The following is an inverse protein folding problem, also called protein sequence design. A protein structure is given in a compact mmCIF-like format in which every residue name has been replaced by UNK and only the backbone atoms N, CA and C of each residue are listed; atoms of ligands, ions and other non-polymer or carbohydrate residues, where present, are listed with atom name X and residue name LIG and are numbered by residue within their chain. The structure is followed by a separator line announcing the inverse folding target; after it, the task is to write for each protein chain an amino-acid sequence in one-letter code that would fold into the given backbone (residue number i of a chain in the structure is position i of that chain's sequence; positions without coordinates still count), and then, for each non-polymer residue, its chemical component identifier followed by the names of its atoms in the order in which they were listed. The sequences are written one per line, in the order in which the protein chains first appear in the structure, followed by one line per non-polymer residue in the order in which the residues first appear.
data_IF_271828843395
#
_entry.id   IF_271828843395
#
_cell.length_a   1.000
_cell.length_b   1.000
_cell.length_c   1.000
_cell.angle_alpha   90.00
_cell.angle_beta   90.00
_cell.angle_gamma   90.00
#
_symmetry.space_group_name_H-M   'P 1'
#
loop_
_entity.id
_entity.type
_entity.pdbx_description
1 polymer ?
#
# COMPACT_ATOMS: atom_id res chain seq x y z
N UNK A 1 3.15 19.79 -28.28
CA UNK A 1 1.49 19.27 -27.49
C UNK A 1 1.66 18.48 -27.46
N UNK A 2 1.15 18.04 -28.47
CA UNK A 2 0.41 16.17 -28.40
C UNK A 2 1.79 15.23 -28.93
N UNK A 3 2.82 15.17 -29.09
CA UNK A 3 3.96 14.30 -28.46
C UNK A 3 4.28 13.89 -27.45
N UNK A 4 3.74 15.15 -26.37
CA UNK A 4 4.09 15.45 -24.88
C UNK A 4 3.10 14.67 -24.35
N UNK A 5 2.10 14.56 -24.83
CA UNK A 5 0.94 14.02 -23.93
C UNK A 5 0.92 12.21 -24.52
N UNK A 6 1.14 12.18 -25.99
CA UNK A 6 1.81 11.00 -26.20
C UNK A 6 2.59 10.17 -25.70
N UNK A 7 3.57 10.74 -25.39
CA UNK A 7 4.92 10.26 -24.48
C UNK A 7 4.44 9.54 -22.89
N UNK A 8 3.64 10.51 -22.51
CA UNK A 8 3.21 10.20 -21.22
C UNK A 8 1.77 9.75 -20.87
N UNK A 9 1.00 9.00 -21.48
CA UNK A 9 0.01 8.47 -21.68
C UNK A 9 -0.55 7.67 -20.68
N UNK A 10 0.63 6.82 -20.04
CA UNK A 10 0.57 6.12 -19.10
C UNK A 10 0.43 6.72 -17.67
N UNK A 11 0.94 8.07 -17.46
CA UNK A 11 1.19 8.57 -16.31
C UNK A 11 -0.24 9.33 -16.16
N UNK A 12 -0.65 10.42 -17.27
CA UNK A 12 -1.74 10.97 -17.47
C UNK A 12 -3.25 10.15 -17.74
N UNK A 13 -3.12 8.61 -17.65
CA UNK A 13 -4.07 7.62 -17.20
C UNK A 13 -4.02 7.46 -15.81
N UNK A 14 -3.13 7.22 -15.29
CA UNK A 14 -2.28 7.08 -13.62
C UNK A 14 -3.21 8.10 -12.50
N UNK A 15 -2.57 9.42 -13.31
CA UNK A 15 -2.73 10.58 -12.77
C UNK A 15 -4.63 10.62 -12.91
N UNK A 16 -5.50 10.31 -14.10
CA UNK A 16 -6.51 10.50 -13.72
C UNK A 16 -7.18 9.23 -13.17
N UNK A 17 -6.42 8.37 -12.78
CA UNK A 17 -7.46 7.18 -12.08
C UNK A 17 -7.22 7.43 -10.52
N UNK A 18 -6.23 8.14 -10.09
CA UNK A 18 -5.92 8.80 -8.94
C UNK A 18 -6.79 9.68 -8.89
N UNK A 19 -6.88 10.95 -9.30
CA UNK A 19 -8.06 11.86 -9.35
C UNK A 19 -9.24 11.26 -8.75
N UNK A 20 -9.79 10.25 -9.53
CA UNK A 20 -11.36 9.50 -9.60
C UNK A 20 -11.33 9.01 -8.01
N UNK A 21 -10.35 7.84 -8.02
CA UNK A 21 -9.89 7.63 -7.12
C UNK A 21 -10.47 8.27 -5.77
N UNK A 22 -9.85 9.48 -5.33
CA UNK A 22 -10.23 10.52 -4.85
C UNK A 22 -11.49 11.40 -4.82
N UNK A 23 -11.69 11.76 -5.97
CA UNK A 23 -13.21 12.03 -6.17
C UNK A 23 -14.84 10.69 -5.62
N UNK A 24 -14.54 9.57 -5.80
CA UNK A 24 -15.17 8.93 -5.33
C UNK A 24 -15.22 8.61 -3.79
N UNK A 25 -14.82 9.12 -3.40
CA UNK A 25 -14.43 8.75 -1.48
C UNK A 25 -15.52 9.40 -0.90
N UNK A 26 -16.20 10.44 -0.85
CA UNK A 26 -17.34 11.45 -0.93
C UNK A 26 -18.14 10.15 -1.00
N UNK A 27 -18.29 9.47 -2.20
CA UNK A 27 -19.88 8.70 -2.21
C UNK A 27 -19.55 7.45 -1.60
N UNK A 28 -18.25 5.89 -1.71
CA UNK A 28 -17.97 5.39 -0.97
C UNK A 28 -18.64 5.92 0.49
N UNK A 29 -18.22 6.69 1.09
CA UNK A 29 -18.72 7.09 2.58
C UNK A 29 -20.42 6.54 2.55
N UNK A 30 -21.10 7.28 1.50
CA UNK A 30 -22.26 7.80 1.59
C UNK A 30 -23.44 6.21 1.84
N UNK A 31 -22.42 4.62 1.67
CA UNK A 31 -22.87 3.77 1.52
C UNK A 31 -23.17 3.14 3.10
N UNK A 32 -24.78 2.91 3.61
CA UNK A 32 -24.63 2.63 4.93
C UNK A 32 -23.88 1.22 5.50
N UNK A 33 -24.42 0.46 4.02
CA UNK A 33 -24.27 -1.32 4.46
C UNK A 33 -22.91 -1.25 4.74
N UNK A 34 -22.44 -2.17 5.45
CA UNK A 34 -20.80 -2.95 5.61
C UNK A 34 -20.45 -3.74 4.86
N UNK A 35 -21.26 -4.69 4.04
CA UNK A 35 -20.89 -5.68 2.78
C UNK A 35 -20.89 -5.05 2.09
N UNK A 36 -22.10 -3.61 1.54
CA UNK A 36 -21.51 -3.19 0.29
C UNK A 36 -20.28 -2.78 -0.04
N UNK A 37 -19.68 -1.90 1.23
CA UNK A 37 -18.63 -1.43 1.61
C UNK A 37 -17.15 -1.57 0.99
N UNK A 38 -17.51 -3.21 1.63
CA UNK A 38 -16.40 -4.17 1.41
C UNK A 38 -16.17 -4.56 -0.09
N UNK A 39 -17.52 -5.08 -0.41
CA UNK A 39 -17.83 -4.86 -2.05
C UNK A 39 -17.58 -3.99 -2.84
N UNK A 40 -17.67 -3.21 -2.99
CA UNK A 40 -17.87 -1.45 -3.56
C UNK A 40 -16.25 -1.34 -3.74
N UNK A 41 -15.55 -1.44 -2.25
CA UNK A 41 -13.94 -0.93 -2.19
C UNK A 41 -12.91 -1.83 -2.80
N UNK A 42 -13.46 -3.04 -2.96
CA UNK A 42 -12.77 -4.88 -3.59
C UNK A 42 -12.58 -4.45 -5.07
N UNK A 43 -14.12 -4.27 -5.57
CA UNK A 43 -14.34 -4.03 -7.32
C UNK A 43 -13.72 -2.93 -7.17
N UNK A 44 -13.77 -1.66 -6.88
CA UNK A 44 -13.10 -0.69 -7.11
C UNK A 44 -11.11 -0.68 -7.49
N UNK A 45 -10.87 -1.52 -6.14
CA UNK A 45 -9.44 -1.70 -6.44
C UNK A 45 -9.00 -2.94 -7.43
N UNK A 46 -9.67 -3.79 -7.82
CA UNK A 46 -9.52 -4.42 -8.65
C UNK A 46 -9.31 -4.03 -9.82
N UNK A 47 -10.87 -3.23 -9.84
CA UNK A 47 -10.50 -2.37 -11.64
C UNK A 47 -9.76 -1.60 -11.64
N UNK A 48 -9.32 -0.77 -10.63
CA UNK A 48 -8.09 0.16 -10.73
C UNK A 48 -6.68 -0.50 -11.14
N UNK A 49 -6.23 -1.82 -10.85
CA UNK A 49 -5.24 -2.36 -10.72
C UNK A 49 -5.20 -2.90 -12.38
N UNK A 50 -6.87 -3.44 -12.84
CA UNK A 50 -6.91 -4.08 -14.52
C UNK A 50 -6.41 -2.78 -15.21
N UNK A 51 -7.04 -1.78 -14.79
CA UNK A 51 -6.67 0.17 -15.62
C UNK A 51 -5.55 0.14 -15.54
N UNK A 52 -4.79 0.05 -14.63
CA UNK A 52 -3.40 1.02 -14.36
C UNK A 52 -2.51 -0.16 -15.06
N UNK A 53 -2.21 -1.76 -15.26
CA UNK A 53 -1.73 -2.16 -15.27
C UNK A 53 -1.74 -3.52 -16.26
N UNK A 54 -3.37 -3.14 -16.77
CA UNK A 54 -3.65 -3.84 -17.89
C UNK A 54 -3.04 -5.40 -18.03
N UNK A 55 -2.56 -5.98 -18.82
CA UNK A 55 -1.85 -7.83 -19.10
C UNK A 55 -0.98 -8.03 -17.37
N UNK A 56 -0.22 -7.06 -17.27
CA UNK A 56 0.77 -7.24 -15.70
C UNK A 56 -0.34 -7.03 -14.50
N UNK A 57 -1.51 -7.00 -14.53
CA UNK A 57 -2.50 -7.03 -13.70
C UNK A 57 -2.42 -8.41 -12.75
N UNK A 58 -2.16 -9.65 -13.76
CA UNK A 58 -2.71 -10.79 -13.19
C UNK A 58 -1.31 -11.24 -11.75
N UNK A 59 -0.12 -10.54 -12.19
CA UNK A 59 1.04 -10.16 -10.66
C UNK A 59 0.45 -10.41 -9.41
N UNK A 60 0.47 -8.55 -9.11
CA UNK A 60 -0.42 -8.08 -8.12
C UNK A 60 -1.62 -8.70 -7.32
N UNK A 61 -2.60 -9.24 -8.74
CA UNK A 61 -3.99 -10.59 -7.89
C UNK A 61 -3.13 -11.65 -7.59
N UNK A 62 -2.54 -12.58 -8.23
CA UNK A 62 -1.82 -14.33 -8.19
C UNK A 62 -1.19 -13.99 -6.92
N UNK A 63 -0.27 -12.96 -6.67
CA UNK A 63 0.75 -12.89 -5.30
C UNK A 63 -0.29 -12.58 -4.06
N UNK A 64 -1.22 -11.50 -4.22
CA UNK A 64 -2.05 -11.27 -3.39
C UNK A 64 -2.98 -12.58 -3.08
N UNK A 65 -3.55 -13.11 -3.91
CA UNK A 65 -4.33 -14.48 -3.17
C UNK A 65 -3.19 -15.22 -2.98
N UNK A 66 -2.06 -15.81 -3.18
CA UNK A 66 -1.33 -16.98 -2.74
C UNK A 66 -1.13 -16.84 -1.24
N UNK A 67 -0.60 -15.18 -1.01
CA UNK A 67 -0.50 -14.45 0.22
C UNK A 67 -1.50 -14.94 1.15
N UNK A 68 -2.81 -14.19 0.72
CA UNK A 68 -3.87 -14.73 1.66
C UNK A 68 -3.85 -16.30 2.12
N UNK A 69 -3.37 -16.99 0.94
CA UNK A 69 -4.03 -18.41 1.10
C UNK A 69 -3.17 -19.06 2.48
N UNK A 70 -1.58 -18.77 2.07
CA UNK A 70 -0.42 -19.30 2.65
C UNK A 70 -1.09 -19.06 3.94
N UNK A 71 -1.10 -17.04 4.65
CA UNK A 71 -1.83 -16.43 6.02
C UNK A 71 -2.79 -17.65 6.55
N UNK A 72 -3.38 -18.51 5.85
CA UNK A 72 -4.42 -19.30 6.10
C UNK A 72 -3.86 -20.59 6.08
N UNK A 73 -3.38 -21.42 5.77
CA UNK A 73 -2.93 -22.36 5.45
C UNK A 73 -1.51 -22.60 6.63
N UNK A 74 -0.78 -21.73 6.71
CA UNK A 74 -0.04 -21.61 7.89
C UNK A 74 -0.22 -21.49 9.11
N UNK A 75 0.31 -21.96 10.05
CA UNK A 75 0.27 -22.02 11.54
C UNK A 75 0.13 -20.77 12.48
N UNK A 76 -0.85 -19.75 12.89
CA UNK A 76 -0.62 -18.44 13.61
C UNK A 76 0.94 -17.96 14.05
N UNK A 77 1.73 -19.32 14.37
CA UNK A 77 2.72 -19.13 15.20
C UNK A 77 3.74 -18.78 14.03
N UNK A 78 3.70 -19.68 12.70
CA UNK A 78 4.82 -19.20 11.70
C UNK A 78 4.47 -18.75 10.70
N UNK A 79 3.13 -18.15 10.83
CA UNK A 79 2.58 -17.49 9.08
C UNK A 79 3.21 -16.18 9.16
N UNK A 80 3.57 -15.32 9.92
CA UNK A 80 4.25 -14.06 9.69
C UNK A 80 5.64 -14.29 9.02
N UNK A 81 6.10 -15.36 9.54
CA UNK A 81 7.77 -15.86 8.58
C UNK A 81 7.65 -16.50 7.07
N UNK A 82 6.42 -17.37 7.16
CA UNK A 82 6.21 -17.97 6.15
C UNK A 82 5.12 -16.94 4.70
N UNK A 83 4.80 -15.86 5.42
CA UNK A 83 4.08 -15.47 4.33
C UNK A 83 5.25 -14.03 3.81
N UNK A 84 5.89 -13.49 4.63
CA UNK A 84 7.16 -12.68 4.66
C UNK A 84 8.22 -12.94 3.78
N UNK A 85 8.64 -14.36 3.86
CA UNK A 85 9.46 -15.48 2.85
C UNK A 85 9.16 -15.15 1.73
N UNK A 86 8.08 -15.84 1.34
CA UNK A 86 6.74 -16.21 0.27
C UNK A 86 6.66 -14.95 -0.42
N UNK A 87 6.91 -13.83 0.11
CA UNK A 87 5.79 -12.58 -0.39
C UNK A 87 7.30 -11.41 -1.11
N UNK A 88 8.39 -11.69 0.28
CA UNK A 88 9.29 -11.04 -0.47
C UNK A 88 10.69 -11.93 -1.66
N UNK A 89 10.33 -12.90 -1.69
CA UNK A 89 11.09 -14.02 -2.66
C UNK A 89 10.29 -13.46 -3.99
N UNK A 90 8.94 -13.63 -3.96
CA UNK A 90 8.19 -13.39 -5.03
C UNK A 90 8.07 -12.33 -5.79
N UNK A 91 8.36 -10.82 -4.65
CA UNK A 91 8.91 -9.79 -5.17
C UNK A 91 10.60 -9.28 -5.55
N UNK A 92 11.33 -10.23 -5.17
CA UNK A 92 12.53 -10.09 -5.81
C UNK A 92 12.75 -11.23 -7.09
N UNK A 93 12.01 -12.02 -7.09
CA UNK A 93 11.57 -12.70 -8.73
C UNK A 93 11.21 -12.00 -9.66
N UNK A 94 10.32 -10.93 -8.78
CA UNK A 94 9.47 -9.82 -10.27
C UNK A 94 10.52 -8.63 -10.29
N UNK A 95 11.27 -7.99 -9.50
CA UNK A 95 12.39 -7.54 -9.74
C UNK A 95 13.51 -7.89 -10.55
N UNK A 96 13.89 -8.93 -10.32
CA UNK A 96 15.10 -9.85 -11.12
C UNK A 96 14.89 -10.60 -12.81
N UNK A 97 13.36 -10.20 -12.67
CA UNK A 97 12.79 -11.42 -13.74
C UNK A 97 13.43 -10.27 -14.73
N UNK A 98 13.87 -8.78 -14.99
CA UNK A 98 13.94 -8.14 -16.47
C UNK A 98 15.31 -8.83 -16.69
N UNK A 99 15.94 -8.95 -15.88
CA UNK A 99 17.58 -9.79 -15.86
C UNK A 99 17.78 -10.73 -16.61
N UNK A 100 16.29 -11.65 -16.52
CA UNK A 100 16.24 -12.82 -16.79
C UNK A 100 15.34 -12.62 -18.26
N UNK A 101 15.06 -11.88 -19.03
CA UNK A 101 14.76 -11.54 -20.31
C UNK A 101 13.17 -11.71 -20.21
N UNK A 102 12.28 -11.55 -19.28
CA UNK A 102 11.11 -11.54 -19.10
C UNK A 102 10.47 -9.80 -19.04
N UNK A 103 9.49 -9.76 -20.09
CA UNK A 103 8.71 -8.28 -20.59
C UNK A 103 8.82 -7.68 -19.09
N UNK A 104 9.51 -6.40 -19.18
CA UNK A 104 9.56 -5.45 -17.70
C UNK A 104 7.77 -5.18 -17.72
N UNK A 105 7.35 -5.48 -16.13
CA UNK A 105 5.81 -5.16 -15.87
C UNK A 105 6.31 -3.25 -15.64
N UNK A 106 4.81 -2.54 -15.89
CA UNK A 106 4.95 -1.59 -16.24
C UNK A 106 5.50 -0.58 -15.04
N UNK A 107 6.31 0.59 -14.55
CA UNK A 107 6.72 0.95 -13.25
C UNK A 107 5.32 1.45 -12.28
N UNK A 108 4.43 1.45 -12.91
CA UNK A 108 2.85 1.86 -12.01
C UNK A 108 2.57 0.23 -11.54
N UNK A 109 2.66 -0.93 -11.99
CA UNK A 109 2.62 -1.80 -11.54
C UNK A 109 3.43 -2.57 -10.71
N UNK A 110 4.46 -2.20 -10.76
CA UNK A 110 5.64 -2.62 -9.49
C UNK A 110 5.24 -1.64 -8.50
N UNK A 111 4.71 -0.44 -8.52
CA UNK A 111 4.23 -0.02 -7.16
C UNK A 111 2.99 -0.67 -6.83
N UNK A 112 2.29 -0.83 -6.97
CA UNK A 112 0.73 -1.48 -6.64
C UNK A 112 1.15 -2.77 -6.03
N UNK A 113 2.56 -4.11 -6.99
CA UNK A 113 3.04 -4.81 -6.07
C UNK A 113 3.37 -4.30 -4.95
N UNK A 114 4.44 -3.88 -4.41
CA UNK A 114 5.17 -3.35 -3.49
C UNK A 114 3.91 -3.22 -2.12
N UNK A 115 3.21 -2.48 -2.63
CA UNK A 115 2.02 -2.16 -1.76
C UNK A 115 0.70 -2.95 -0.93
N UNK A 116 0.50 -3.77 -2.05
CA UNK A 116 -0.31 -5.23 -1.91
C UNK A 116 0.61 -6.35 -0.85
N UNK A 117 2.45 -6.24 -1.28
CA UNK A 117 3.02 -7.18 -0.81
C UNK A 117 3.35 -6.63 1.18
N UNK A 118 3.06 -5.39 1.21
CA UNK A 118 3.43 -4.71 2.73
C UNK A 118 2.10 -5.02 3.35
N UNK A 119 0.89 -4.85 2.67
CA UNK A 119 -0.78 -4.95 3.45
C UNK A 119 -0.90 -6.79 3.47
N UNK A 120 -0.58 -7.41 2.62
CA UNK A 120 -0.70 -8.93 3.27
C UNK A 120 0.21 -9.37 4.30
N UNK A 121 1.72 -8.76 4.19
CA UNK A 121 2.81 -9.10 5.07
C UNK A 121 2.63 -8.65 6.45
N UNK A 122 1.98 -7.49 6.20
CA UNK A 122 1.37 -6.60 7.78
C UNK A 122 0.33 -7.24 8.40
N UNK A 123 -0.69 -7.43 8.07
CA UNK A 123 -1.91 -8.11 8.28
C UNK A 123 -1.25 -10.20 9.20
N UNK A 124 -0.34 -10.71 8.01
CA UNK A 124 0.34 -11.55 9.05
C UNK A 124 0.99 -11.14 10.16
N UNK A 125 2.50 -10.27 10.07
CA UNK A 125 2.38 -9.81 11.85
C UNK A 125 1.27 -9.12 12.96
N UNK A 126 0.80 -8.82 12.36
CA UNK A 126 -0.55 -8.47 12.96
C UNK A 126 -1.11 -9.83 13.84
N UNK A 127 -1.61 -10.38 12.74
CA UNK A 127 -2.19 -12.03 13.49
C UNK A 127 -1.32 -12.27 14.31
N UNK A 128 0.15 -12.49 14.14
CA UNK A 128 1.14 -13.09 15.10
C UNK A 128 1.57 -12.49 16.54
N UNK A 129 1.06 -11.24 16.01
CA UNK A 129 1.43 -10.11 17.44
C UNK A 129 -0.07 -10.44 18.25
N UNK A 130 -1.24 -10.72 18.28
CA UNK A 130 -2.58 -10.17 18.23
C UNK A 130 -2.45 -12.06 19.17
N UNK A 131 -2.14 -13.03 18.34
CA UNK A 131 -2.02 -14.30 18.80
C UNK A 131 -0.58 -14.19 20.23
N UNK A 132 0.43 -14.34 19.91
CA UNK A 132 1.56 -13.83 21.26
C UNK A 132 0.99 -13.06 22.46
N UNK A 133 0.27 -12.10 22.14
CA UNK A 133 -0.61 -10.99 23.24
C UNK A 133 -1.08 -11.70 24.13
N UNK A 134 -2.53 -12.75 23.22
CA UNK A 134 -3.12 -13.82 24.26
C UNK A 134 -2.39 -14.82 24.90
N UNK A 135 -1.02 -15.33 24.20
CA UNK A 135 -0.73 -16.83 24.71
C UNK A 135 0.28 -16.54 25.91
N UNK A 136 0.93 -15.25 25.90
CA UNK A 136 1.66 -14.77 26.90
C UNK A 136 1.92 -14.20 28.46
N UNK A 137 0.05 -13.52 28.36
CA UNK A 137 -0.31 -13.39 30.14
C UNK A 137 -1.00 -14.72 30.27
N UNK A 138 -1.31 -15.88 29.36
CA UNK A 138 -1.95 -17.67 29.91
C UNK A 138 -0.93 -18.28 30.56
N UNK A 139 0.91 -17.50 29.93
CA UNK A 139 1.82 -18.62 30.14
C UNK A 139 2.13 -18.65 31.86
N UNK A 140 2.43 -16.97 31.76
CA UNK A 140 2.84 -16.74 32.83
C UNK A 140 1.17 -16.74 33.71
N UNK A 141 1.60 -17.87 34.79
CA UNK A 141 0.81 -18.70 35.99
C UNK A 141 -0.22 -17.41 36.82
N UNK A 142 -0.98 -17.29 36.53
CA UNK A 142 -2.06 -16.61 37.58
C UNK A 142 -1.67 -15.78 38.53
N UNK A 143 -0.56 -15.00 38.99
CA UNK A 143 -0.80 -14.41 40.25
C UNK A 143 -0.30 -12.54 39.66
N UNK A 144 0.18 -12.51 38.86
CA UNK A 144 -0.31 -11.11 38.63
C UNK A 144 -1.88 -9.85 37.55
N UNK A 145 -2.89 -11.73 37.73
CA UNK A 145 -3.92 -11.21 36.96
C UNK A 145 -4.88 -10.19 37.73
N UNK A 146 -4.75 -10.06 38.96
CA UNK A 146 -5.73 -9.00 39.44
C UNK A 146 -5.05 -7.64 39.72
N UNK A 147 -4.25 -7.20 38.99
CA UNK A 147 -3.92 -5.58 38.89
C UNK A 147 -4.12 -5.05 37.45
N UNK A 148 -3.80 -6.19 36.38
CA UNK A 148 -4.15 -5.39 35.05
C UNK A 148 -5.53 -5.46 34.65
N UNK A 149 -6.52 -6.04 34.97
CA UNK A 149 -8.33 -6.46 34.62
C UNK A 149 -8.91 -5.27 33.85
N UNK A 150 -8.89 -4.41 34.70
CA UNK A 150 -10.07 -3.35 34.31
C UNK A 150 -9.51 -2.30 33.12
N UNK A 151 -8.64 -2.42 32.39
CA UNK A 151 -8.22 -1.50 31.35
C UNK A 151 -7.67 -1.91 30.32
N UNK A 152 -7.15 -3.09 29.79
CA UNK A 152 -6.77 -4.06 28.30
C UNK A 152 -7.94 -4.68 28.27
N UNK A 153 -8.45 -5.58 28.91
CA UNK A 153 -9.59 -6.80 28.86
C UNK A 153 -9.71 -6.73 27.01
N UNK A 154 -10.84 -5.19 26.97
CA UNK A 154 -10.90 -4.44 25.88
C UNK A 154 -10.17 -4.66 24.58
N UNK A 155 -8.99 -4.60 24.74
CA UNK A 155 -8.06 -4.18 23.29
C UNK A 155 -7.16 -5.23 22.82
N UNK A 156 -7.58 -6.74 23.66
CA UNK A 156 -6.77 -7.94 23.12
C UNK A 156 -7.68 -8.53 22.21
N UNK A 157 -8.49 -7.86 21.50
CA UNK A 157 -9.18 -8.89 20.24
C UNK A 157 -8.63 -9.67 19.67
N UNK A 158 -8.29 -11.10 19.61
CA UNK A 158 -7.56 -12.11 18.43
C UNK A 158 -7.92 -11.67 17.08
N UNK A 159 -7.59 -10.86 16.51
CA UNK A 159 -7.29 -10.82 15.28
C UNK A 159 -7.36 -12.02 14.56
N UNK A 160 -8.45 -12.91 13.89
CA UNK A 160 -8.68 -13.85 13.15
C UNK A 160 -9.33 -14.05 12.22
N UNK A 161 -9.39 -12.82 11.18
CA UNK A 161 -10.06 -12.73 10.08
C UNK A 161 -10.48 -13.52 9.24
N UNK A 162 -11.24 -13.54 8.30
CA UNK A 162 -11.95 -14.32 7.48
C UNK A 162 -11.19 -14.21 6.14
N UNK A 163 -11.06 -15.33 5.24
CA UNK A 163 -9.91 -15.42 3.78
C UNK A 163 -11.09 -14.54 3.20
N UNK A 164 -11.91 -14.12 3.24
CA UNK A 164 -12.96 -13.15 2.56
C UNK A 164 -12.42 -11.59 2.37
N UNK A 165 -12.37 -11.26 4.30
CA UNK A 165 -11.95 -10.11 5.09
C UNK A 165 -10.32 -9.52 4.55
N UNK A 166 -9.62 -11.00 4.25
CA UNK A 166 -8.42 -10.57 3.90
C UNK A 166 -8.41 -9.77 2.67
N UNK A 167 -8.70 -10.87 1.85
CA UNK A 167 -9.17 -10.45 -0.22
C UNK A 167 -9.32 -9.47 0.09
N UNK A 168 -10.99 -8.84 0.94
CA UNK A 168 -11.46 -7.44 0.98
C UNK A 168 -9.99 -6.02 1.48
N UNK A 169 -9.59 -6.76 2.56
CA UNK A 169 -8.54 -5.94 2.91
C UNK A 169 -6.96 -5.51 2.17
N UNK A 170 -7.11 -6.76 1.52
CA UNK A 170 -5.62 -6.84 -0.20
C UNK A 170 -5.72 -5.79 -0.94
N UNK A 171 -7.25 -6.28 -1.49
CA UNK A 171 -7.50 -5.82 -2.96
C UNK A 171 -8.36 -3.92 -2.47
N UNK A 172 -8.30 -3.42 -1.47
CA UNK A 172 -9.36 -2.15 -0.91
C UNK A 172 -8.66 -0.97 -2.04
N UNK A 173 -9.54 -0.32 -2.55
CA UNK A 173 -8.97 0.74 -3.41
C UNK A 173 -8.28 2.18 -2.43
N UNK A 174 -8.61 2.05 -1.00
CA UNK A 174 -8.12 3.10 -0.23
C UNK A 174 -6.82 2.93 -0.57
N UNK A 175 -6.17 3.57 -0.73
CA UNK A 175 -4.56 3.70 -0.76
C UNK A 175 -4.17 2.76 -1.05
N UNK A 176 -4.80 2.54 -2.58
CA UNK A 176 -3.95 0.94 -3.05
C UNK A 176 -2.79 1.64 -4.37
N UNK A 177 -3.35 2.98 -4.94
CA UNK A 177 -2.35 3.13 -6.15
C UNK A 177 -1.04 4.48 -5.30
N UNK A 178 -1.73 5.26 -4.16
CA UNK A 178 -0.75 6.31 -4.02
C UNK A 178 -1.29 6.60 -1.75
N UNK A 179 -1.44 5.47 -1.25
CA UNK A 179 -1.56 6.47 0.13
C UNK A 179 -1.14 5.50 0.81
N UNK A 180 -1.47 5.87 2.31
CA UNK A 180 -0.40 5.80 3.23
C UNK A 180 -0.92 4.02 3.76
N UNK A 181 0.03 3.39 4.24
CA UNK A 181 0.41 2.10 4.41
C UNK A 181 -0.93 2.05 5.86
N UNK A 182 -1.78 1.12 5.94
CA UNK A 182 -2.81 0.74 6.89
C UNK A 182 -2.69 -0.72 7.35
N UNK A 183 -3.14 -0.65 9.00
CA UNK A 183 -3.10 -1.61 9.33
C UNK A 183 -4.48 -2.59 9.12
N UNK A 184 -4.47 -3.51 9.57
CA UNK A 184 -5.76 -4.99 9.49
C UNK A 184 -7.01 -4.11 10.16
N UNK A 185 -6.41 -3.81 11.84
CA UNK A 185 -7.34 -3.22 12.46
C UNK A 185 -7.64 -2.32 12.07
N UNK A 186 -7.07 -1.18 11.54
CA UNK A 186 -7.84 0.50 11.20
C UNK A 186 -8.81 0.11 10.13
N UNK A 187 -8.79 -0.89 9.19
CA UNK A 187 -9.64 -1.24 8.18
C UNK A 187 -11.35 -1.95 8.90
N UNK A 188 -10.58 -2.81 9.50
CA UNK A 188 -11.54 -3.11 10.61
C UNK A 188 -13.11 -2.19 11.59
N UNK A 189 -12.16 -0.85 11.85
CA UNK A 189 -12.39 -0.05 12.73
C UNK A 189 -13.03 0.91 12.00
N UNK A 190 -12.96 1.11 10.21
CA UNK A 190 -13.40 1.92 9.51
C UNK A 190 -14.97 1.34 9.16
N UNK A 191 -15.02 -0.01 9.85
CA UNK A 191 -17.03 -0.51 9.32
C UNK A 191 -17.47 -0.06 10.63
N UNK A 192 -16.81 -0.47 12.01
CA UNK A 192 -17.57 -0.76 13.24
C UNK A 192 -17.40 0.49 13.80
N UNK A 193 -16.39 1.66 13.80
CA UNK A 193 -16.41 2.81 14.51
C UNK A 193 -17.08 4.13 13.52
N UNK A 194 -18.31 4.84 14.08
CA UNK A 194 -18.92 5.56 13.95
C UNK A 194 -17.87 6.71 13.71
N UNK A 195 -16.13 6.84 13.65
CA UNK A 195 -15.63 7.55 12.73
C UNK A 195 -15.91 9.14 11.95
N UNK A 196 -16.43 8.29 10.73
CA UNK A 196 -17.03 8.85 10.09
C UNK A 196 -18.37 10.22 10.18
N UNK A 197 -18.60 10.27 11.37
CA UNK A 197 -19.90 11.19 11.43
C UNK A 197 -19.13 12.76 12.42
N UNK A 198 -17.57 12.19 13.00
CA UNK A 198 -16.73 13.62 14.28
C UNK A 198 -15.90 14.01 13.19
N UNK A 199 -15.55 13.73 12.00
CA UNK A 199 -14.42 14.36 11.61
C UNK A 199 -14.55 14.65 10.01
N UNK A 200 -14.65 16.18 9.58
CA UNK A 200 -14.59 16.54 8.60
C UNK A 200 -13.24 16.20 7.33
N UNK A 201 -13.59 15.51 6.80
CA UNK A 201 -12.61 14.56 5.96
C UNK A 201 -12.55 15.20 4.18
N UNK A 202 -13.88 16.13 4.21
CA UNK A 202 -13.86 16.50 3.00
C UNK A 202 -12.98 18.07 2.72
N UNK A 203 -13.22 18.73 4.23
CA UNK A 203 -12.13 19.72 4.62
C UNK A 203 -10.52 19.29 4.48
N UNK A 204 -10.44 18.14 4.74
CA UNK A 204 -8.79 17.82 4.85
C UNK A 204 -8.86 17.04 3.23
N UNK A 205 -9.40 16.54 2.56
CA UNK A 205 -9.38 16.32 1.16
C UNK A 205 -8.90 17.42 0.34
N UNK A 206 -9.89 18.48 0.27
CA UNK A 206 -9.92 19.94 -0.22
C UNK A 206 -8.65 20.40 0.14
N UNK A 207 -8.01 20.59 1.42
CA UNK A 207 -7.04 21.35 1.95
C UNK A 207 -5.96 20.63 1.15
N UNK A 208 -5.82 19.16 0.86
CA UNK A 208 -4.41 18.85 0.36
C UNK A 208 -4.37 18.75 -1.29
N UNK A 209 -5.57 18.71 -1.52
CA UNK A 209 -5.88 19.05 -2.95
C UNK A 209 -5.41 19.92 -3.35
N UNK A 210 -5.33 21.85 -2.59
CA UNK A 210 -5.05 22.60 -3.08
C UNK A 210 -3.73 22.97 -3.40
N UNK A 211 -2.60 22.20 -2.50
CA UNK A 211 -1.37 21.91 -2.55
C UNK A 211 -1.27 21.44 -3.76
N UNK A 212 -1.71 20.23 -4.77
CA UNK A 212 -1.23 19.50 -6.06
C UNK A 212 -1.23 20.34 -7.24
N UNK A 213 -2.09 21.24 -7.37
CA UNK A 213 -1.82 22.65 -8.33
C UNK A 213 -0.16 23.20 -8.39
N UNK A 214 0.40 23.52 -7.31
CA UNK A 214 1.27 23.64 -7.24
C UNK A 214 2.63 22.95 -7.12
N UNK A 215 2.72 21.50 -6.81
CA UNK A 215 3.45 20.78 -7.22
C UNK A 215 3.29 20.22 -8.57
N UNK A 216 2.22 20.11 -9.65
CA UNK A 216 2.19 19.80 -11.02
C UNK A 216 2.98 21.20 -11.82
N UNK A 217 2.70 22.43 -11.22
CA UNK A 217 3.51 23.75 -11.91
C UNK A 217 5.11 23.67 -11.62
N UNK A 218 5.15 23.02 -10.21
CA UNK A 218 6.60 22.98 -10.09
C UNK A 218 7.26 21.78 -10.70
N UNK A 219 6.87 21.01 -10.72
CA UNK A 219 7.21 19.31 -11.75
C UNK A 219 7.80 19.72 -13.23
N UNK A 220 6.83 20.75 -13.38
CA UNK A 220 6.78 20.86 -15.37
C UNK A 220 7.37 22.09 -15.90
N UNK A 221 7.96 23.21 -15.05
CA UNK A 221 9.19 23.43 -14.15
C UNK A 221 10.08 22.98 -14.47
N UNK A 222 10.34 22.19 -13.72
CA UNK A 222 12.05 21.02 -13.19
C UNK A 222 12.07 20.37 -14.78
N UNK A 223 10.58 19.96 -14.95
CA UNK A 223 11.19 18.77 -16.22
C UNK A 223 11.56 19.92 -17.39
N UNK A 224 10.77 21.52 -17.37
CA UNK A 224 11.26 22.13 -18.79
C UNK A 224 12.92 22.37 -18.76
N UNK A 225 13.12 22.73 -16.99
CA UNK A 225 14.80 23.12 -16.55
C UNK A 225 15.73 21.88 -17.31
N UNK A 226 15.46 20.90 -17.46
CA UNK A 226 15.79 19.41 -16.73
C UNK A 226 15.11 18.67 -17.43
N UNK A 227 15.35 18.68 -19.01
CA UNK A 227 14.96 17.17 -19.94
C UNK A 227 15.40 15.99 -19.06
N UNK A 228 15.39 15.01 -18.83
CA UNK A 228 15.76 13.86 -17.44
C UNK A 228 16.01 13.08 -19.22
N UNK A 229 15.61 12.90 -19.88
CA UNK A 229 16.15 12.22 -21.09
C UNK A 229 17.08 12.85 -21.94
N UNK A 230 18.27 13.82 -21.76
CA UNK A 230 18.79 14.20 -22.32
C UNK A 230 20.34 13.63 -22.19
N UNK A 231 20.62 12.83 -20.67
CA UNK A 231 21.73 12.02 -20.63
C UNK A 231 21.64 10.68 -20.04
N UNK A 232 21.22 10.24 -20.75
CA UNK A 232 21.65 8.58 -20.49
C UNK A 232 22.69 8.30 -21.67
N UNK A 233 22.57 9.05 -22.12
CA UNK A 233 24.10 9.39 -23.23
C UNK A 233 25.08 10.06 -22.46
N UNK A 234 26.26 9.39 -21.52
CA UNK A 234 27.52 9.44 -21.39
C UNK A 234 28.07 10.99 -20.38
N UNK A 235 26.78 11.46 -19.46
CA UNK A 235 27.39 12.85 -19.26
C UNK A 235 27.39 12.97 -17.35
N UNK A 236 26.14 12.37 -16.59
CA UNK A 236 26.12 12.32 -15.16
C UNK A 236 26.70 12.22 -14.49
N UNK A 237 28.05 11.21 -14.90
CA UNK A 237 29.28 11.13 -13.84
C UNK A 237 30.26 12.30 -13.75
N UNK A 238 29.77 13.50 -14.54
CA UNK A 238 31.11 14.51 -14.58
C UNK A 238 30.34 15.53 -13.86
N UNK A 239 29.31 15.84 -13.19
CA UNK A 239 28.73 16.97 -12.71
C UNK A 239 28.33 16.81 -11.25
N UNK A 240 28.18 15.65 -10.05
CA UNK A 240 28.67 15.72 -9.21
C UNK A 240 29.63 16.42 -8.42
N UNK A 241 30.39 17.39 -8.11
CA UNK A 241 31.36 17.48 -7.46
C UNK A 241 31.62 16.26 -6.53
N UNK A 242 32.91 15.68 -6.85
CA UNK A 242 33.39 14.57 -6.20
C UNK A 242 32.85 15.03 -4.21
N UNK A 243 32.31 14.62 -3.50
CA UNK A 243 32.33 14.43 -2.41
C UNK A 243 33.40 14.28 -1.50
N UNK A 244 34.75 13.82 -2.09
CA UNK A 244 35.76 13.52 -1.30
C UNK A 244 36.90 15.44 -1.38
N UNK A 245 36.24 16.23 -1.75
CA UNK A 245 36.86 17.61 -0.82
C UNK A 245 36.39 18.30 -0.16
N UNK A 246 35.15 17.84 0.44
CA UNK A 246 35.15 18.63 1.81
C UNK A 246 35.11 18.03 3.01
N UNK A 247 36.14 17.21 3.15
CA UNK A 247 36.69 16.51 4.71
C UNK A 247 38.02 16.70 4.82
N UNK A 248 39.00 17.65 4.06
CA UNK A 248 40.16 17.74 4.24
C UNK A 248 40.44 19.04 4.66
N UNK A 249 39.59 20.23 4.99
CA UNK A 249 39.74 21.80 5.32
C UNK A 249 39.09 21.67 6.99
N UNK A 250 39.11 20.37 7.77
CA UNK A 250 38.90 20.71 8.88
C UNK A 250 39.87 19.47 9.89
N UNK A 251 40.99 20.45 9.98
CA UNK A 251 42.59 19.96 10.95
C UNK A 251 43.05 20.42 10.83
#
# INVERSE_FOLDING_TARGET
MWAFVQKNKNDIIYLSLLLFSVLIGPYYRKLKTEEAKKWAGTILGIALIIIVSGYSAIHPICSALIGVIIIKVTTIRYCHVATFFFMFAYLFFFRFADKFGFKLSSGQTNLIQMIIVLRVIGVAFEMNGSWLAVVNPKKKGNEEISKINDRDEEFIELINPNIIDLVHYSFNYIGLLTGPYYRYRTFNDFFHLPYSKYVDCLGFTINTLKIVPLYISLYLAFSHIWPLENDVSMGFICRIPPAHLFWNDLS
#
